data_IF_523245376346
#
_entry.id   IF_523245376346
#
_cell.length_a   1.000
_cell.length_b   1.000
_cell.length_c   1.000
_cell.angle_alpha   90.00
_cell.angle_beta   90.00
_cell.angle_gamma   90.00
#
_symmetry.space_group_name_H-M   'P 1'
#
loop_
_entity.id
_entity.type
_entity.pdbx_description
1 polymer ?
#
# COMPACT_ATOMS: atom_id res chain seq x y z
N UNK A 1 6.71 10.24 18.06
CA UNK A 1 7.35 11.47 16.86
C UNK A 1 5.96 12.72 16.44
N UNK A 2 4.87 12.53 16.70
CA UNK A 2 3.97 13.10 16.55
C UNK A 2 3.75 14.00 15.19
N UNK A 3 3.85 13.08 13.86
CA UNK A 3 3.70 13.02 13.01
C UNK A 3 2.63 12.14 12.27
N UNK A 4 1.46 12.92 11.62
CA UNK A 4 0.51 12.59 11.01
C UNK A 4 0.60 11.26 10.14
N UNK A 5 -0.78 10.54 10.25
CA UNK A 5 -0.32 8.69 9.93
C UNK A 5 -1.71 8.99 8.42
N UNK A 6 -1.01 8.43 7.75
CA UNK A 6 -2.43 8.32 6.55
C UNK A 6 -1.80 6.53 5.93
N UNK A 7 -2.87 5.46 5.89
CA UNK A 7 -3.40 4.33 5.33
C UNK A 7 -4.39 4.13 4.30
N UNK A 8 -5.67 3.47 5.40
CA UNK A 8 -7.01 3.72 4.68
C UNK A 8 -7.68 4.91 4.57
N UNK A 9 -7.30 5.57 5.35
CA UNK A 9 -7.90 7.33 5.33
C UNK A 9 -7.37 7.57 3.59
N UNK A 10 -6.59 7.78 2.93
CA UNK A 10 -6.54 8.02 1.50
C UNK A 10 -7.76 7.08 0.67
N UNK A 11 -7.95 6.01 0.86
CA UNK A 11 -9.40 5.39 -0.09
C UNK A 11 -9.99 6.35 0.19
N UNK A 12 -10.35 7.05 1.64
CA UNK A 12 -11.76 7.33 1.80
C UNK A 12 -11.92 8.88 1.06
N UNK A 13 -10.80 9.70 1.60
CA UNK A 13 -10.52 10.55 0.60
C UNK A 13 -10.90 10.81 -0.62
N UNK A 14 -10.15 9.75 -1.54
CA UNK A 14 -10.25 9.24 -3.09
C UNK A 14 -11.58 9.26 -2.96
N UNK A 15 -12.29 8.49 -2.43
CA UNK A 15 -13.96 8.21 -2.60
C UNK A 15 -15.19 9.44 -2.27
N UNK A 16 -14.61 10.08 -1.59
CA UNK A 16 -15.23 11.72 -1.17
C UNK A 16 -14.92 12.33 -2.56
N UNK A 17 -13.49 12.81 -2.86
CA UNK A 17 -13.31 13.35 -3.97
C UNK A 17 -13.87 12.83 -5.29
N UNK A 18 -13.77 12.17 -5.62
CA UNK A 18 -14.25 11.40 -7.15
C UNK A 18 -15.72 11.12 -6.72
N UNK A 19 -16.35 11.19 -5.61
CA UNK A 19 -18.19 11.30 -5.64
C UNK A 19 -18.24 9.20 -5.93
N UNK A 20 -17.35 8.62 -5.64
CA UNK A 20 -17.56 7.21 -5.84
C UNK A 20 -18.11 6.25 -4.61
N UNK A 21 -18.89 4.96 -4.54
CA UNK A 21 -18.87 4.23 -3.48
C UNK A 21 -17.35 3.88 -2.64
N UNK A 22 -17.65 4.25 -1.57
CA UNK A 22 -15.92 4.29 -0.66
C UNK A 22 -15.61 2.73 -1.11
N UNK A 23 -16.69 1.52 -1.12
CA UNK A 23 -16.15 -0.18 -1.26
C UNK A 23 -15.66 -0.50 -2.87
N UNK A 24 -16.42 0.92 -3.41
CA UNK A 24 -15.45 0.65 -5.16
C UNK A 24 -14.69 0.86 -5.26
N UNK A 25 -13.72 1.99 -4.67
CA UNK A 25 -12.80 2.91 -4.51
C UNK A 25 -11.94 1.48 -3.63
N UNK A 26 -12.27 1.27 -2.44
CA UNK A 26 -11.87 0.06 -1.57
C UNK A 26 -11.34 -1.21 -2.47
N UNK A 27 -12.11 -1.31 -2.95
CA UNK A 27 -12.10 -2.61 -4.40
C UNK A 27 -11.04 -2.35 -5.12
N UNK A 28 -10.63 -1.18 -6.05
CA UNK A 28 -9.59 -1.02 -6.90
C UNK A 28 -8.79 -0.42 -6.06
N UNK A 29 -8.63 0.22 -5.37
CA UNK A 29 -7.79 0.65 -4.66
C UNK A 29 -7.25 0.03 -3.82
N UNK A 30 -7.94 -0.87 -2.47
CA UNK A 30 -7.25 -1.39 -1.71
C UNK A 30 -6.37 -2.66 -1.84
N UNK A 31 -6.04 -3.07 -0.58
CA UNK A 31 -5.57 -4.33 -0.40
C UNK A 31 -6.64 -5.65 -0.13
N UNK A 32 -7.75 -5.69 -0.28
CA UNK A 32 -9.28 -5.99 0.14
C UNK A 32 -9.93 -6.65 -0.58
N UNK A 33 -9.19 -6.29 -1.91
CA UNK A 33 -10.23 -6.52 -3.41
C UNK A 33 -10.15 -8.10 -3.67
N UNK A 34 -9.95 -8.81 -3.17
CA UNK A 34 -10.54 -10.31 -3.30
C UNK A 34 -11.83 -10.78 -2.90
N UNK A 35 -12.53 -10.46 -1.90
CA UNK A 35 -13.49 -11.10 -1.31
C UNK A 35 -14.86 -11.49 -1.82
N UNK A 36 -15.18 -10.61 -3.14
CA UNK A 36 -16.60 -10.63 -4.05
C UNK A 36 -16.69 -10.42 -5.21
N UNK A 37 -15.58 -11.34 -5.88
CA UNK A 37 -16.08 -11.89 -7.56
C UNK A 37 -16.33 -12.80 -7.94
N UNK A 38 -18.13 -13.39 -8.06
CA UNK A 38 -17.69 -15.23 -8.74
C UNK A 38 -16.95 -14.78 -9.99
N UNK A 39 -16.64 -16.09 -10.62
CA UNK A 39 -15.87 -16.15 -11.61
C UNK A 39 -16.35 -16.25 -12.86
N UNK A 40 -17.36 -15.55 -12.82
CA UNK A 40 -18.25 -15.81 -14.46
C UNK A 40 -18.47 -14.10 -14.47
N UNK A 41 -17.48 -13.86 -15.47
CA UNK A 41 -17.95 -12.48 -16.33
C UNK A 41 -17.34 -13.20 -17.86
N UNK A 42 -17.76 -13.61 -18.65
CA UNK A 42 -17.41 -13.51 -20.05
C UNK A 42 -17.42 -12.08 -20.18
N UNK A 43 -16.04 -11.00 -20.01
CA UNK A 43 -15.66 -10.07 -20.02
C UNK A 43 -15.49 -9.85 -22.20
N UNK A 44 -16.60 -9.23 -22.93
CA UNK A 44 -15.95 -8.67 -23.82
C UNK A 44 -14.41 -7.32 -23.58
N UNK A 45 -13.75 -7.88 -24.77
CA UNK A 45 -12.46 -6.69 -24.81
C UNK A 45 -12.96 -5.55 -24.38
N UNK A 46 -14.31 -4.55 -24.84
CA UNK A 46 -15.08 -3.69 -24.03
C UNK A 46 -15.11 -3.25 -22.47
N UNK A 47 -15.12 -4.59 -22.38
CA UNK A 47 -15.62 -4.62 -20.37
C UNK A 47 -13.95 -4.13 -20.25
N UNK A 48 -13.40 -4.76 -20.60
CA UNK A 48 -11.83 -4.90 -19.83
C UNK A 48 -10.89 -3.65 -20.02
N UNK A 49 -11.59 -2.80 -21.20
CA UNK A 49 -10.45 -1.69 -21.41
C UNK A 49 -12.14 -0.45 -20.91
N UNK A 50 -12.85 -0.45 -20.18
CA UNK A 50 -13.79 0.50 -19.48
C UNK A 50 -13.06 0.10 -18.31
N UNK A 51 -12.78 -1.02 -17.61
CA UNK A 51 -12.39 -1.43 -16.56
C UNK A 51 -10.96 -0.58 -16.20
N UNK A 52 -10.13 -0.95 -16.99
CA UNK A 52 -8.93 -0.29 -16.77
C UNK A 52 -8.60 0.88 -16.90
N UNK A 53 -9.93 2.11 -17.61
CA UNK A 53 -10.09 3.38 -17.47
C UNK A 53 -10.25 3.58 -15.90
N UNK A 54 -11.09 3.20 -15.35
CA UNK A 54 -11.70 3.01 -14.07
C UNK A 54 -10.86 3.45 -13.14
N UNK A 55 -9.79 2.41 -13.48
CA UNK A 55 -8.65 2.47 -12.14
C UNK A 55 -7.56 3.44 -12.64
N UNK A 56 -7.54 3.78 -13.86
CA UNK A 56 -6.30 4.75 -14.00
C UNK A 56 -7.16 6.18 -13.43
N UNK A 57 -8.95 6.27 -13.52
CA UNK A 57 -8.96 7.56 -13.21
C UNK A 57 -8.59 7.64 -11.46
N UNK A 58 -8.83 6.33 -11.07
CA UNK A 58 -8.81 6.28 -9.46
C UNK A 58 -7.30 6.53 -8.98
N UNK A 59 -6.55 6.45 -9.84
CA UNK A 59 -5.05 6.13 -9.29
C UNK A 59 -4.85 7.49 -9.49
N UNK A 60 -5.00 8.44 -10.58
CA UNK A 60 -4.57 10.04 -10.48
C UNK A 60 -5.65 10.93 -9.61
N UNK A 61 -6.80 10.46 -8.80
CA UNK A 61 -7.46 10.50 -8.03
C UNK A 61 -6.71 10.61 -6.52
N UNK A 62 -6.08 9.63 -6.30
CA UNK A 62 -4.90 8.74 -5.39
C UNK A 62 -4.25 10.33 -5.49
N UNK A 63 -3.57 10.19 -6.62
CA UNK A 63 -2.55 11.02 -6.29
C UNK A 63 -2.48 12.27 -6.05
N UNK A 64 -3.76 12.94 -6.94
CA UNK A 64 -3.99 14.47 -6.29
C UNK A 64 -3.83 14.66 -4.74
N UNK A 65 -4.92 13.24 -4.05
CA UNK A 65 -5.22 13.30 -2.61
C UNK A 65 -3.74 13.34 -1.81
N UNK A 66 -2.62 12.32 -2.39
CA UNK A 66 -1.67 12.08 -1.83
C UNK A 66 -0.29 13.53 -1.82
N UNK A 67 -0.81 14.12 -2.65
CA UNK A 67 -0.43 15.47 -3.11
C UNK A 67 -0.53 16.42 -2.09
N UNK A 68 -2.12 16.40 -2.09
CA UNK A 68 -2.44 17.91 -1.30
C UNK A 68 -1.96 17.40 0.26
N UNK A 69 -1.91 16.30 0.56
CA UNK A 69 -0.93 16.21 1.82
C UNK A 69 -0.07 16.35 2.12
N UNK A 70 0.83 16.28 1.37
CA UNK A 70 2.13 16.67 1.12
C UNK A 70 2.48 18.71 1.17
N UNK A 71 1.51 19.25 0.79
CA UNK A 71 1.10 20.53 0.61
C UNK A 71 0.50 21.06 2.00
N UNK A 72 0.40 20.65 3.07
CA UNK A 72 0.07 21.11 4.00
C UNK A 72 1.60 21.25 5.26
N UNK A 73 2.05 21.08 4.87
CA UNK A 73 3.30 21.18 5.02
C UNK A 73 3.69 20.57 6.51
N UNK A 74 3.16 19.43 6.67
CA UNK A 74 3.57 18.88 8.23
C UNK A 74 4.09 17.60 8.04
N UNK A 75 4.82 17.23 9.26
CA UNK A 75 5.19 16.12 8.94
C UNK A 75 4.51 14.95 8.89
N UNK A 76 4.93 13.89 8.03
CA UNK A 76 3.90 12.27 7.91
C UNK A 76 4.48 11.18 7.57
N UNK A 77 3.36 10.19 7.67
CA UNK A 77 4.18 9.45 7.41
C UNK A 77 2.67 8.24 6.26
N UNK A 78 3.15 8.40 5.32
CA UNK A 78 2.23 7.63 4.34
C UNK A 78 2.53 5.94 4.31
N UNK A 79 1.23 4.88 4.13
CA UNK A 79 1.63 3.60 3.82
C UNK A 79 0.95 2.74 2.99
N UNK A 80 2.61 2.72 1.81
CA UNK A 80 2.02 2.28 0.78
C UNK A 80 1.46 3.04 -0.35
N UNK A 81 0.90 2.54 -1.08
CA UNK A 81 -0.02 3.45 -2.25
C UNK A 81 0.60 4.34 -2.87
N UNK A 82 2.04 3.24 -3.68
CA UNK A 82 2.87 4.14 -4.04
C UNK A 82 3.32 5.56 -4.06
N UNK A 83 3.80 6.14 -2.74
CA UNK A 83 3.41 7.41 -2.57
C UNK A 83 4.86 7.90 -2.62
N UNK A 84 6.22 7.01 -1.91
CA UNK A 84 7.16 7.11 -2.70
C UNK A 84 7.79 7.65 -4.25
N UNK A 85 6.58 7.23 -5.51
CA UNK A 85 7.36 7.65 -6.90
C UNK A 85 6.29 9.35 -6.90
N UNK A 86 4.91 9.00 -5.90
CA UNK A 86 4.05 10.42 -6.36
C UNK A 86 4.52 11.32 -5.52
N UNK A 87 5.51 11.32 -4.32
CA UNK A 87 6.04 12.58 -3.77
C UNK A 87 7.90 12.64 -4.15
N UNK A 88 8.41 12.26 -4.94
CA UNK A 88 9.63 12.28 -5.50
C UNK A 88 10.13 13.29 -5.45
N UNK A 89 9.48 14.49 -6.02
CA UNK A 89 9.95 15.34 -5.77
C UNK A 89 9.86 16.49 -4.27
N UNK A 90 9.57 15.55 -3.47
CA UNK A 90 9.22 16.14 -1.75
C UNK A 90 10.77 15.51 -1.14
N UNK A 91 11.60 14.40 -1.96
CA UNK A 91 12.49 14.11 -1.30
C UNK A 91 11.90 12.75 0.12
N UNK A 92 11.05 12.08 -0.08
CA UNK A 92 10.64 11.35 0.69
C UNK A 92 11.74 10.28 1.69
N UNK A 93 11.44 9.78 2.55
CA UNK A 93 12.65 8.81 3.25
C UNK A 93 11.64 7.38 2.96
N UNK A 94 12.17 7.10 2.30
CA UNK A 94 11.63 5.39 1.31
C UNK A 94 11.65 4.29 2.43
N UNK A 95 10.59 3.52 2.68
CA UNK A 95 11.02 2.35 3.57
C UNK A 95 10.29 1.47 3.58
N UNK A 96 11.10 0.14 2.71
CA UNK A 96 10.47 -1.34 2.39
C UNK A 96 10.67 -1.73 3.31
N UNK A 97 9.68 -2.73 4.02
CA UNK A 97 9.75 -3.79 5.07
C UNK A 97 8.91 -4.83 4.55
N UNK A 98 9.62 -5.88 4.37
CA UNK A 98 9.83 -7.38 3.75
C UNK A 98 9.66 -8.38 5.20
N UNK A 99 8.85 -9.64 4.99
CA UNK A 99 9.21 -10.55 5.59
C UNK A 99 9.22 -11.99 4.97
N UNK A 100 9.08 -13.11 5.59
CA UNK A 100 9.22 -14.34 4.81
C UNK A 100 7.64 -14.69 5.20
N UNK A 101 7.62 -15.68 4.00
CA UNK A 101 6.26 -16.01 3.55
C UNK A 101 5.40 -16.77 5.07
N UNK A 102 6.24 -17.49 5.46
CA UNK A 102 5.46 -17.65 6.75
C UNK A 102 5.32 -16.88 7.86
N UNK A 103 6.45 -16.26 8.01
CA UNK A 103 6.14 -14.97 8.96
C UNK A 103 4.92 -14.02 8.81
N UNK A 104 4.68 -13.95 7.08
CA UNK A 104 3.40 -12.98 6.70
C UNK A 104 2.04 -13.65 7.39
N UNK A 105 2.12 -15.76 7.09
CA UNK A 105 0.84 -16.04 7.17
C UNK A 105 0.90 -16.08 8.64
N UNK A 106 2.00 -16.34 9.83
CA UNK A 106 1.49 -16.33 11.26
C UNK A 106 1.03 -14.73 11.63
N UNK A 107 1.33 -14.13 11.25
CA UNK A 107 1.28 -13.13 11.90
C UNK A 107 -0.32 -12.13 11.21
N UNK A 108 -0.57 -12.58 9.72
CA UNK A 108 -1.73 -12.31 9.60
C UNK A 108 -2.92 -13.11 10.04
N UNK A 109 -2.53 -14.52 10.35
CA UNK A 109 -3.43 -15.38 11.12
C UNK A 109 -3.73 -15.27 12.74
N UNK A 110 -3.13 -14.65 13.20
CA UNK A 110 -2.90 -14.13 14.84
C UNK A 110 -4.22 -12.70 14.64
N UNK A 111 -3.76 -11.67 13.49
CA UNK A 111 -5.06 -10.95 13.63
C UNK A 111 -6.00 -11.11 13.08
N UNK A 112 -6.74 -12.39 12.21
CA UNK A 112 -7.82 -12.69 11.54
C UNK A 112 -8.92 -12.34 12.88
N UNK A 113 -10.04 -12.07 12.49
CA UNK A 113 -11.24 -11.93 13.50
C UNK A 113 -11.47 -13.78 13.51
N UNK A 114 -11.58 -13.93 14.90
CA UNK A 114 -11.70 -15.17 15.51
C UNK A 114 -13.01 -15.73 14.68
N UNK A 115 -14.19 -15.06 13.76
CA UNK A 115 -15.27 -15.66 13.24
C UNK A 115 -14.74 -15.82 11.98
N UNK A 116 -13.41 -15.40 11.30
CA UNK A 116 -13.23 -15.90 10.27
C UNK A 116 -12.60 -17.12 10.22
N UNK A 117 -12.86 -17.82 9.39
CA UNK A 117 -11.81 -19.37 9.32
C UNK A 117 -11.82 -19.78 7.86
N UNK A 118 -10.08 -18.66 8.10
CA UNK A 118 -9.60 -19.13 7.15
C UNK A 118 -8.54 -20.01 7.56
N UNK A 119 -7.94 -20.57 6.12
CA UNK A 119 -6.56 -21.73 6.69
C UNK A 119 -5.36 -20.94 6.15
N UNK A 120 -4.61 -22.16 6.45
CA UNK A 120 -2.90 -21.17 6.39
C UNK A 120 -2.25 -20.93 4.84
N UNK A 121 -3.01 -22.03 3.95
CA UNK A 121 -2.95 -22.30 2.16
C UNK A 121 -3.87 -20.84 1.65
N UNK A 122 -4.97 -20.57 2.02
CA UNK A 122 -6.15 -19.30 1.98
C UNK A 122 -4.95 -18.05 1.99
N UNK A 123 -4.58 -18.13 2.88
CA UNK A 123 -4.08 -16.76 3.69
C UNK A 123 -2.44 -16.94 2.59
N UNK A 124 -2.20 -17.60 2.55
CA UNK A 124 -0.52 -17.70 1.62
C UNK A 124 -1.28 -17.26 0.32
N UNK A 125 -2.28 -17.30 -0.16
CA UNK A 125 -2.95 -17.57 -1.98
C UNK A 125 -3.23 -15.79 -1.71
N UNK A 126 -3.86 -15.69 -0.54
CA UNK A 126 -4.45 -13.97 -0.73
C UNK A 126 -3.02 -13.23 -0.19
N UNK A 127 -2.21 -13.13 0.05
CA UNK A 127 -0.73 -12.94 0.42
C UNK A 127 -0.17 -12.05 -0.48
N UNK A 128 -0.01 -13.93 -1.80
CA UNK A 128 0.52 -13.37 -2.61
C UNK A 128 -0.59 -12.51 -3.78
N UNK A 129 -1.71 -12.89 -3.91
CA UNK A 129 -2.30 -12.16 -4.90
C UNK A 129 -2.39 -10.37 -4.49
N UNK A 130 -2.21 -10.06 -3.06
CA UNK A 130 -2.17 -8.53 -2.65
C UNK A 130 -0.72 -8.34 -3.22
N UNK A 131 0.60 -9.00 -3.08
CA UNK A 131 1.84 -8.62 -2.94
C UNK A 131 1.96 -8.23 -4.67
N UNK A 132 1.24 -9.30 -5.42
CA UNK A 132 1.01 -9.11 -6.88
C UNK A 132 0.79 -7.75 -7.17
N UNK A 133 -0.69 -7.53 -6.84
CA UNK A 133 -1.59 -6.19 -7.13
C UNK A 133 -0.52 -4.92 -6.57
N UNK A 134 0.01 -5.52 -5.50
CA UNK A 134 1.49 -4.07 -5.32
C UNK A 134 2.40 -4.04 -6.62
N UNK A 135 3.02 -4.90 -6.95
CA UNK A 135 4.07 -4.94 -7.90
C UNK A 135 3.53 -4.44 -9.27
N UNK A 136 2.42 -5.08 -9.89
CA UNK A 136 1.86 -4.46 -11.35
C UNK A 136 1.38 -2.98 -11.05
N UNK A 137 0.75 -2.75 -9.78
CA UNK A 137 -0.05 -0.87 -9.66
C UNK A 137 1.52 -0.28 -9.94
N UNK A 138 2.77 -0.73 -9.36
CA UNK A 138 3.93 0.02 -9.30
C UNK A 138 4.22 0.08 -10.46
N UNK A 139 4.81 -1.12 -11.26
CA UNK A 139 4.86 -1.15 -12.85
C UNK A 139 4.07 -0.29 -13.76
N UNK A 140 2.86 0.10 -13.51
CA UNK A 140 1.92 0.57 -14.00
C UNK A 140 2.60 2.32 -13.42
N UNK A 141 2.39 2.35 -12.40
CA UNK A 141 2.63 4.14 -12.52
C UNK A 141 4.10 4.17 -12.48
N UNK A 142 5.38 3.15 -12.39
CA UNK A 142 6.77 4.49 -12.51
C UNK A 142 7.50 3.50 -13.31
N UNK A 143 6.67 2.10 -13.91
CA UNK A 143 7.63 1.37 -14.79
C UNK A 143 8.97 0.56 -13.55
N UNK A 144 8.90 1.05 -12.27
CA UNK A 144 10.08 0.26 -11.35
C UNK A 144 9.56 -1.01 -10.79
N UNK A 145 10.21 -1.94 -10.54
CA UNK A 145 10.20 -3.12 -9.69
C UNK A 145 9.86 -2.81 -8.42
N UNK A 146 8.87 -3.19 -7.98
CA UNK A 146 8.11 -3.77 -6.74
C UNK A 146 8.97 -4.29 -5.62
N UNK A 147 9.61 -3.67 -4.99
CA UNK A 147 10.93 -4.19 -3.77
C UNK A 147 12.52 -4.26 -4.23
N UNK A 148 12.84 -3.44 -5.29
CA UNK A 148 14.01 -3.10 -5.61
C UNK A 148 14.82 -2.40 -4.89
N UNK A 149 15.93 -2.71 -4.32
CA UNK A 149 16.31 -2.26 -2.95
C UNK A 149 16.75 -0.51 -3.04
N UNK A 150 17.40 -0.69 -4.45
CA UNK A 150 17.63 0.98 -5.22
C UNK A 150 16.50 2.12 -5.50
N UNK A 151 15.12 1.30 -5.15
CA UNK A 151 14.35 2.61 -4.76
C UNK A 151 13.93 2.79 -3.56
N UNK A 152 14.41 2.57 -2.37
CA UNK A 152 14.66 2.52 -0.72
C UNK A 152 15.54 2.96 -0.25
N UNK A 153 15.91 3.80 0.51
CA UNK A 153 16.68 4.22 1.33
C UNK A 153 16.77 3.62 2.87
N UNK A 154 15.84 2.73 2.94
CA UNK A 154 15.76 1.35 4.05
C UNK A 154 15.26 0.06 3.15
N UNK A 155 15.90 -0.49 3.57
CA UNK A 155 14.64 -2.38 3.69
C UNK A 155 14.89 -3.25 4.81
N UNK A 156 13.85 -2.95 5.06
CA UNK A 156 13.84 -3.94 6.95
C UNK A 156 12.79 -5.28 6.44
N UNK A 157 13.74 -6.12 6.44
CA UNK A 157 13.24 -8.06 6.72
C UNK A 157 13.11 -7.86 8.48
N UNK A 158 11.87 -8.04 8.41
CA UNK A 158 10.96 -8.25 9.77
C UNK A 158 10.65 -9.95 10.28
N UNK A 159 10.96 -10.55 9.61
CA UNK A 159 10.81 -12.23 9.85
C UNK A 159 11.12 -12.70 11.20
N UNK A 160 12.40 -12.65 11.61
CA UNK A 160 12.73 -13.09 13.18
C UNK A 160 12.34 -11.79 14.17
N UNK A 161 11.47 -11.08 13.92
CA UNK A 161 11.88 -9.33 14.71
C UNK A 161 10.03 -9.29 15.48
N UNK A 162 10.14 -9.25 16.43
CA UNK A 162 9.38 -8.35 17.47
C UNK A 162 8.89 -7.28 16.53
N UNK A 163 7.94 -6.90 15.89
CA UNK A 163 7.22 -5.62 15.15
C UNK A 163 7.13 -3.91 16.46
N UNK A 164 6.75 -4.48 17.28
CA UNK A 164 7.08 -3.68 18.57
C UNK A 164 8.55 -2.65 19.11
N UNK A 165 9.35 -3.98 18.77
CA UNK A 165 10.85 -3.75 19.51
C UNK A 165 11.25 -3.33 18.02
N UNK A 166 11.50 -3.40 16.81
CA UNK A 166 11.75 -3.32 15.75
C UNK A 166 11.67 -1.69 15.23
N UNK A 167 9.85 -1.08 15.03
CA UNK A 167 9.45 -0.04 14.82
C UNK A 167 10.14 1.32 15.90
N UNK A 168 10.83 1.31 16.78
CA UNK A 168 11.40 2.35 17.37
C UNK A 168 13.00 2.86 17.19
N UNK A 169 13.37 1.19 16.20
CA UNK A 169 14.87 1.62 16.32
C UNK A 169 15.00 2.33 14.21
N UNK A 170 14.04 1.41 13.62
CA UNK A 170 13.38 2.39 12.59
C UNK A 170 13.04 3.19 12.39
N UNK A 171 12.54 3.73 13.26
CA UNK A 171 11.60 5.52 13.47
C UNK A 171 13.32 6.26 13.90
N UNK A 172 14.11 5.93 15.34
CA UNK A 172 15.32 6.77 15.24
C UNK A 172 16.30 6.59 13.65
N UNK A 173 16.50 5.36 13.61
CA UNK A 173 17.40 5.76 11.92
C UNK A 173 16.62 6.99 10.62
N UNK A 174 15.47 7.09 10.63
CA UNK A 174 14.65 7.74 9.45
C UNK A 174 14.93 9.48 10.56
N UNK A 175 14.92 9.93 11.75
CA UNK A 175 15.30 10.53 12.40
C UNK A 175 16.34 11.13 12.39
N UNK A 176 17.39 10.74 12.25
CA UNK A 176 19.05 10.85 11.90
C UNK A 176 19.01 11.39 10.87
N UNK A 177 18.17 11.02 9.69
CA UNK A 177 18.40 11.30 8.07
C UNK A 177 17.98 12.89 8.10
N UNK A 178 16.52 12.63 8.65
CA UNK A 178 16.08 14.70 8.69
C UNK A 178 16.91 15.41 9.55
N UNK A 179 17.66 15.09 10.34
CA UNK A 179 18.64 15.98 11.24
C UNK A 179 20.07 16.20 10.48
N UNK A 180 20.55 15.35 9.35
CA UNK A 180 21.69 15.33 8.62
C UNK A 180 21.31 16.41 7.60
N UNK A 181 20.10 16.72 6.94
CA UNK A 181 19.02 17.57 5.89
C UNK A 181 19.08 18.75 6.40
N UNK A 182 19.50 19.31 7.98
CA UNK A 182 19.67 20.70 8.19
C UNK A 182 20.67 21.14 8.33
#
# INVERSE_FOLDING_TARGET
>A
MGFDYYDSEIITAVAKQSGLDPRYVEHELGDHGWQQFPVTYHSTIASVAYIQSGRIELLLEQRKVIEQIAQLGKDFVIVGRNADVILEDYDPFNIFVCADMQAKIDRCMERAPADEHITAKEMRRKIKQIDRQRSQTRAVISGSVWGDPKGYDLTVNTTDWSIKELAPAVADFALRRFERGK
#
